data_IF_979157577252
#
_entry.id   IF_979157577252
#
_cell.length_a   1.000
_cell.length_b   1.000
_cell.length_c   1.000
_cell.angle_alpha   90.00
_cell.angle_beta   90.00
_cell.angle_gamma   90.00
#
_symmetry.space_group_name_H-M   'P 1'
#
loop_
_entity.id
_entity.type
_entity.pdbx_description
1 polymer ?
#
# COMPACT_ATOMS: atom_id res chain seq x y z
N UNK A 1 5.82 6.99 -39.81
CA UNK A 1 7.33 7.50 -39.94
C UNK A 1 6.22 8.44 -38.91
N UNK A 2 5.42 9.59 -38.75
CA UNK A 2 4.60 11.00 -37.94
C UNK A 2 3.82 10.14 -37.25
N UNK A 3 2.80 9.90 -38.18
CA UNK A 3 1.88 8.65 -37.57
C UNK A 3 1.88 7.23 -36.54
N UNK A 4 3.64 7.18 -36.74
CA UNK A 4 4.08 6.30 -35.87
C UNK A 4 5.26 7.05 -34.46
N UNK A 5 5.39 8.15 -34.37
CA UNK A 5 5.79 9.28 -33.26
C UNK A 5 4.69 9.61 -32.45
N UNK A 6 3.77 10.05 -32.90
CA UNK A 6 2.41 10.11 -32.52
C UNK A 6 1.84 9.16 -31.36
N UNK A 7 1.94 7.63 -31.99
CA UNK A 7 1.41 6.55 -30.72
C UNK A 7 2.37 6.58 -29.97
N UNK A 8 3.40 6.60 -29.89
CA UNK A 8 4.57 6.76 -29.10
C UNK A 8 4.45 8.05 -27.98
N UNK A 9 4.07 8.76 -28.22
CA UNK A 9 3.94 9.77 -27.37
C UNK A 9 2.75 9.60 -26.78
N UNK A 10 1.86 9.64 -27.59
CA UNK A 10 0.40 9.24 -26.89
C UNK A 10 0.15 8.06 -25.65
N UNK A 11 1.09 6.99 -25.73
CA UNK A 11 1.53 6.13 -24.67
C UNK A 11 2.55 6.45 -23.36
N UNK A 12 3.46 6.98 -23.50
CA UNK A 12 4.22 7.73 -22.79
C UNK A 12 3.61 8.42 -22.16
N UNK A 13 2.63 9.59 -22.49
CA UNK A 13 1.60 10.52 -21.85
C UNK A 13 0.93 9.75 -20.89
N UNK A 14 0.36 8.43 -21.21
CA UNK A 14 -0.51 7.68 -20.67
C UNK A 14 -0.27 6.77 -19.46
N UNK A 15 0.96 6.26 -19.53
CA UNK A 15 2.26 5.79 -18.78
C UNK A 15 2.33 6.52 -17.28
N UNK A 16 2.90 7.76 -17.57
CA UNK A 16 2.96 9.18 -16.55
C UNK A 16 1.68 9.48 -16.46
N UNK A 17 0.72 9.41 -16.49
CA UNK A 17 -0.75 9.49 -16.36
C UNK A 17 -1.19 8.68 -14.85
N UNK A 18 -0.89 7.07 -15.50
CA UNK A 18 -1.66 6.17 -14.48
C UNK A 18 -0.25 5.78 -13.36
N UNK A 19 0.75 6.67 -13.59
CA UNK A 19 1.62 6.48 -12.26
C UNK A 19 1.43 8.01 -11.58
N UNK A 20 0.51 8.70 -11.88
CA UNK A 20 0.80 10.16 -11.17
C UNK A 20 -0.83 9.40 -10.54
N UNK A 21 -1.81 8.56 -11.49
CA UNK A 21 -3.08 7.58 -10.45
C UNK A 21 -2.31 7.02 -9.36
N UNK A 22 -1.73 6.21 -9.41
CA UNK A 22 -1.07 5.35 -8.45
C UNK A 22 -0.86 6.27 -7.39
N UNK A 23 0.43 6.96 -7.51
CA UNK A 23 0.95 7.78 -6.18
C UNK A 23 0.06 8.64 -5.77
N UNK A 24 -1.06 8.92 -6.23
CA UNK A 24 -2.61 10.11 -5.77
C UNK A 24 -2.92 9.02 -4.82
N UNK A 25 -3.38 7.43 -5.38
CA UNK A 25 -4.13 6.79 -4.61
C UNK A 25 -3.42 6.02 -3.13
N UNK A 26 -2.06 5.67 -3.80
CA UNK A 26 -1.22 5.26 -2.43
C UNK A 26 -1.28 6.65 -1.21
N UNK A 27 -0.72 7.76 -1.67
CA UNK A 27 -1.49 8.62 -0.43
C UNK A 27 -2.68 9.46 0.07
N UNK A 28 -3.45 8.61 -0.68
CA UNK A 28 -4.64 8.52 -0.13
C UNK A 28 -5.17 7.59 1.00
N UNK A 29 -4.85 6.03 0.52
CA UNK A 29 -4.79 4.99 1.51
C UNK A 29 -4.15 5.93 2.68
N UNK A 30 -2.96 5.83 2.65
CA UNK A 30 -2.38 6.17 3.29
C UNK A 30 -2.24 7.10 4.74
N UNK A 31 -2.71 8.38 3.94
CA UNK A 31 -3.69 8.94 5.03
C UNK A 31 -5.07 8.70 5.29
N UNK A 32 -5.97 7.92 4.40
CA UNK A 32 -7.13 7.15 5.49
C UNK A 32 -6.63 6.49 6.67
N UNK A 33 -5.80 5.44 6.55
CA UNK A 33 -4.63 4.55 7.31
C UNK A 33 -4.61 5.37 8.60
N UNK A 34 -3.65 6.76 8.28
CA UNK A 34 -3.20 7.40 9.82
C UNK A 34 -4.57 8.10 10.02
N UNK A 35 -5.51 8.06 9.68
CA UNK A 35 -7.31 8.58 10.19
C UNK A 35 -7.44 7.80 10.92
N UNK A 36 -7.30 6.69 10.23
CA UNK A 36 -7.46 5.26 11.32
C UNK A 36 -7.15 4.70 12.35
N UNK A 37 -5.71 5.56 12.23
CA UNK A 37 -5.20 4.94 13.49
C UNK A 37 -5.39 5.99 14.70
N UNK A 38 -5.26 7.55 14.21
CA UNK A 38 -5.27 8.56 15.31
C UNK A 38 -6.76 8.14 15.88
N UNK A 39 -8.02 7.82 14.90
CA UNK A 39 -9.34 7.36 15.60
C UNK A 39 -9.85 6.21 16.27
N UNK A 40 -8.43 5.14 16.30
CA UNK A 40 -8.57 4.02 17.27
C UNK A 40 -7.38 4.47 18.44
N UNK A 41 -6.57 5.27 18.79
CA UNK A 41 -5.98 5.87 19.88
C UNK A 41 -6.97 6.79 20.50
N UNK A 42 -7.58 7.79 19.92
CA UNK A 42 -8.86 8.39 20.63
C UNK A 42 -9.97 7.27 21.15
N UNK A 43 -10.27 6.50 20.88
CA UNK A 43 -10.95 5.33 21.42
C UNK A 43 -10.39 4.70 22.45
N UNK A 44 -9.35 4.53 22.28
CA UNK A 44 -8.21 3.67 23.67
C UNK A 44 -8.20 4.55 24.59
N UNK A 45 -8.18 6.02 24.52
CA UNK A 45 -8.20 6.89 25.29
C UNK A 45 -9.60 7.07 25.88
N UNK A 46 -10.92 7.17 25.54
CA UNK A 46 -12.02 6.79 25.60
C UNK A 46 -12.50 5.42 26.40
N UNK A 47 -11.52 4.37 25.98
CA UNK A 47 -12.10 3.00 26.77
C UNK A 47 -11.30 3.15 28.18
N UNK A 48 -9.88 4.16 28.15
CA UNK A 48 -9.04 4.08 29.40
C UNK A 48 -9.71 4.97 31.10
N UNK A 49 -10.35 6.01 30.59
CA UNK A 49 -11.61 6.95 31.31
C UNK A 49 -12.72 5.93 31.58
N UNK A 50 -12.75 5.05 31.19
CA UNK A 50 -14.46 4.38 31.12
C UNK A 50 -13.44 3.00 32.19
N UNK A 51 -12.62 2.79 31.66
CA UNK A 51 -11.79 1.38 32.90
C UNK A 51 -11.49 2.42 34.04
N UNK A 52 -10.97 3.58 34.40
CA UNK A 52 -10.86 4.04 35.51
C UNK A 52 -12.34 4.45 36.44
N UNK A 53 -13.16 4.49 35.87
CA UNK A 53 -14.64 4.37 36.27
C UNK A 53 -15.41 3.37 36.71
N UNK A 54 -14.91 1.95 36.72
CA UNK A 54 -14.92 0.58 36.41
C UNK A 54 -14.42 -0.24 37.84
N UNK A 55 -12.82 0.18 38.48
CA UNK A 55 -12.23 -0.45 39.50
C UNK A 55 -13.09 -0.45 40.41
N UNK A 56 -13.91 -0.16 41.04
CA UNK A 56 -14.63 -0.08 41.99
C UNK A 56 -16.04 -1.11 42.10
N UNK A 57 -16.39 -2.19 41.47
CA UNK A 57 -17.22 -3.23 41.08
C UNK A 57 -17.05 -4.36 40.70
N UNK A 58 -17.28 -5.49 41.26
CA UNK A 58 -17.02 -7.03 41.17
C UNK A 58 -18.06 -7.58 41.61
N UNK A 59 -18.76 -8.66 40.94
CA UNK A 59 -18.43 -9.81 39.84
C UNK A 59 -19.27 -9.41 38.96
N UNK A 60 -19.97 -10.20 37.62
CA UNK A 60 -19.90 -11.72 38.01
C UNK A 60 -19.73 -12.28 36.16
N UNK A 61 -19.26 -13.41 35.97
CA UNK A 61 -19.96 -14.41 35.14
C UNK A 61 -21.14 -15.10 35.32
N UNK A 62 -21.46 -14.99 33.66
CA UNK A 62 -21.65 -16.75 33.38
C UNK A 62 -21.41 -16.44 31.58
N UNK A 63 -21.69 -18.08 31.17
CA UNK A 63 -21.69 -18.38 30.21
C UNK A 63 -22.72 -18.21 28.89
N UNK A 64 -22.96 -18.67 27.33
CA UNK A 64 -23.62 -18.81 26.64
C UNK A 64 -22.86 -19.19 25.35
N UNK A 65 -23.28 -20.20 24.60
CA UNK A 65 -22.73 -20.87 22.96
C UNK A 65 -23.95 -20.51 22.05
N UNK A 66 -23.15 -21.06 20.93
CA UNK A 66 -23.56 -21.55 19.51
C UNK A 66 -24.81 -20.75 18.48
N UNK A 67 -25.04 -20.97 17.49
CA UNK A 67 -26.15 -21.15 16.51
C UNK A 67 -26.38 -19.93 15.10
N UNK A 68 -26.18 -20.77 13.86
CA UNK A 68 -26.75 -20.04 12.91
C UNK A 68 -26.18 -19.01 12.44
N UNK A 69 -26.54 -18.19 10.61
CA UNK A 69 -26.63 -19.55 9.93
C UNK A 69 -27.76 -18.87 9.09
N UNK A 70 -27.82 -17.81 8.07
CA UNK A 70 -28.55 -17.73 6.96
C UNK A 70 -28.12 -16.95 5.75
N UNK A 71 -28.30 -16.93 4.72
CA UNK A 71 -27.96 -16.74 3.65
C UNK A 71 -28.62 -15.11 2.97
N UNK A 72 -27.98 -14.06 2.26
CA UNK A 72 -28.08 -13.39 1.06
C UNK A 72 -26.74 -13.95 -0.37
N UNK A 73 -27.13 -14.18 -1.27
CA UNK A 73 -28.34 -13.57 -2.45
C UNK A 73 -28.04 -12.40 -3.00
N UNK A 74 -26.93 -11.89 -3.63
CA UNK A 74 -26.67 -11.05 -4.37
C UNK A 74 -25.81 -11.28 -5.47
N UNK A 75 -26.09 -11.93 -6.77
CA UNK A 75 -26.01 -11.16 -7.97
C UNK A 75 -26.72 -12.11 -9.02
N UNK A 76 -27.32 -11.47 -9.98
CA UNK A 76 -28.32 -11.84 -11.13
C UNK A 76 -27.66 -11.86 -12.21
N UNK A 77 -27.85 -13.06 -13.31
CA UNK A 77 -28.07 -12.81 -14.72
C UNK A 77 -27.51 -11.75 -15.67
N UNK A 78 -26.62 -12.20 -16.32
CA UNK A 78 -26.97 -11.40 -17.56
C UNK A 78 -24.92 -10.83 -18.57
N UNK A 79 -24.48 -11.94 -19.01
CA UNK A 79 -23.66 -11.75 -20.00
C UNK A 79 -23.24 -13.02 -20.85
N UNK A 80 -23.97 -13.15 -22.11
CA UNK A 80 -23.48 -14.35 -22.74
C UNK A 80 -22.08 -14.22 -23.25
N UNK A 81 -21.06 -15.21 -23.27
CA UNK A 81 -20.09 -15.39 -23.93
C UNK A 81 -19.68 -16.61 -24.65
N UNK A 82 -19.40 -17.30 -25.85
CA UNK A 82 -19.15 -18.46 -26.48
C UNK A 82 -18.28 -19.64 -25.62
N UNK A 83 -18.40 -20.89 -25.97
CA UNK A 83 -17.50 -21.65 -25.04
C UNK A 83 -16.25 -22.08 -25.60
N UNK A 84 -15.21 -21.44 -25.25
CA UNK A 84 -13.96 -22.12 -25.57
C UNK A 84 -13.84 -22.48 -23.96
N UNK A 85 -13.37 -23.90 -24.74
CA UNK A 85 -13.48 -24.97 -23.50
C UNK A 85 -11.99 -24.76 -22.31
N UNK A 86 -11.91 -24.36 -21.05
CA UNK A 86 -10.85 -24.05 -20.58
C UNK A 86 -10.03 -25.73 -20.62
N UNK A 87 -8.84 -25.14 -21.20
CA UNK A 87 -7.98 -26.59 -20.82
C UNK A 87 -7.33 -26.22 -19.64
N UNK A 88 -8.17 -27.68 -18.70
CA UNK A 88 -7.84 -27.84 -17.16
C UNK A 88 -6.52 -27.92 -16.78
N UNK A 89 -5.36 -27.31 -16.64
CA UNK A 89 -4.13 -27.50 -16.55
C UNK A 89 -3.88 -28.33 -15.41
N UNK A 90 -3.44 -29.99 -15.77
CA UNK A 90 -3.50 -30.63 -14.81
C UNK A 90 -2.25 -30.42 -14.15
N UNK A 91 -1.92 -29.86 -12.80
CA UNK A 91 -0.77 -29.41 -11.62
C UNK A 91 -0.91 -31.13 -11.11
N UNK A 92 -1.55 -32.11 -10.72
CA UNK A 92 -1.62 -32.84 -10.78
C UNK A 92 -0.50 -33.95 -11.18
N UNK A 93 -0.83 -34.14 -12.71
CA UNK A 93 0.48 -34.78 -13.56
C UNK A 93 1.88 -33.85 -13.57
N UNK A 94 1.82 -32.63 -13.36
CA UNK A 94 3.13 -32.21 -13.00
C UNK A 94 3.69 -32.19 -11.73
N UNK A 95 3.02 -32.35 -10.37
CA UNK A 95 3.70 -32.97 -9.27
C UNK A 95 4.14 -33.85 -9.34
N UNK A 96 3.74 -34.94 -9.94
CA UNK A 96 3.96 -36.61 -10.30
C UNK A 96 5.08 -36.39 -10.89
N UNK A 97 5.54 -35.62 -12.00
CA UNK A 97 7.25 -35.72 -12.73
C UNK A 97 7.82 -34.80 -11.89
N UNK A 98 7.78 -34.06 -11.29
CA UNK A 98 8.73 -33.43 -10.48
C UNK A 98 9.67 -33.94 -9.02
N UNK A 99 8.45 -34.77 -8.76
CA UNK A 99 8.76 -36.00 -7.64
C UNK A 99 10.22 -36.68 -7.63
N UNK A 100 10.89 -36.35 -8.17
CA UNK A 100 12.69 -36.95 -8.21
C UNK A 100 13.53 -36.14 -7.90
N UNK A 101 13.17 -34.33 -8.17
CA UNK A 101 14.28 -33.89 -8.19
C UNK A 101 14.15 -32.76 -6.67
N UNK A 102 14.24 -33.38 -5.89
CA UNK A 102 13.89 -32.10 -4.47
C UNK A 102 15.11 -31.42 -4.30
N UNK A 103 15.61 -30.08 -4.76
CA UNK A 103 16.35 -29.12 -4.23
C UNK A 103 16.65 -29.25 -2.66
N UNK A 104 17.83 -29.60 -2.42
CA UNK A 104 17.99 -29.69 -0.88
C UNK A 104 18.54 -28.38 -0.93
N UNK A 105 18.64 -27.24 -1.56
CA UNK A 105 19.07 -26.02 -0.87
C UNK A 105 17.81 -25.14 -0.64
N UNK A 106 16.38 -25.91 -1.34
CA UNK A 106 14.96 -25.69 -0.74
C UNK A 106 14.47 -25.62 0.74
N UNK A 107 15.50 -26.72 1.03
CA UNK A 107 15.02 -26.98 2.39
C UNK A 107 16.35 -26.61 3.57
N UNK A 108 17.16 -25.84 2.83
CA UNK A 108 18.34 -25.44 3.63
C UNK A 108 17.77 -23.85 4.07
N UNK A 109 17.20 -23.04 2.96
CA UNK A 109 16.22 -21.91 2.55
C UNK A 109 15.50 -21.94 3.63
N UNK A 110 14.57 -22.43 3.77
CA UNK A 110 13.49 -22.95 4.70
C UNK A 110 13.95 -22.98 6.18
N UNK A 111 14.80 -24.14 6.62
CA UNK A 111 16.00 -23.89 7.77
C UNK A 111 16.29 -22.92 8.11
N UNK A 112 16.95 -21.83 7.06
CA UNK A 112 17.40 -20.60 7.86
C UNK A 112 16.55 -19.47 7.82
N UNK A 113 15.03 -19.69 7.11
CA UNK A 113 14.10 -18.60 7.18
C UNK A 113 13.70 -18.65 8.95
N UNK A 114 13.04 -19.86 9.36
CA UNK A 114 13.11 -20.79 10.72
C UNK A 114 14.12 -20.10 11.70
N UNK A 115 15.21 -20.49 11.90
CA UNK A 115 16.05 -19.90 12.19
C UNK A 115 16.04 -18.76 12.30
N UNK A 116 16.01 -17.73 11.39
CA UNK A 116 16.06 -16.25 11.45
C UNK A 116 14.74 -15.60 12.41
N UNK A 117 13.31 -16.18 12.02
CA UNK A 117 12.79 -15.82 12.28
C UNK A 117 12.40 -15.79 14.42
N UNK A 118 13.67 -17.24 14.48
CA UNK A 118 13.57 -17.70 15.62
C UNK A 118 14.52 -16.72 16.36
N UNK A 119 15.82 -16.27 15.97
CA UNK A 119 16.92 -15.43 16.22
C UNK A 119 16.44 -13.67 16.27
N UNK A 120 15.18 -13.76 15.75
CA UNK A 120 14.71 -12.53 15.22
C UNK A 120 13.51 -12.35 16.37
N UNK A 121 12.89 -13.05 17.00
CA UNK A 121 11.80 -13.08 17.92
C UNK A 121 13.36 -13.44 19.46
N UNK A 122 14.05 -13.92 19.51
CA UNK A 122 14.93 -14.02 20.90
C UNK A 122 15.45 -12.89 20.49
N UNK A 123 15.88 -12.24 19.87
CA UNK A 123 16.69 -10.64 19.96
C UNK A 123 15.76 -9.59 20.93
N UNK A 124 14.47 -9.61 19.93
CA UNK A 124 13.41 -8.40 20.19
C UNK A 124 12.53 -9.04 21.73
N UNK A 125 13.21 -10.08 22.21
CA UNK A 125 12.64 -10.64 23.87
C UNK A 125 13.44 -10.38 24.59
N UNK A 126 15.15 -10.14 24.27
CA UNK A 126 16.02 -9.04 25.12
C UNK A 126 16.23 -8.36 25.17
N UNK A 127 15.53 -7.00 23.67
CA UNK A 127 15.47 -5.84 24.23
C UNK A 127 14.10 -5.66 24.70
N UNK A 128 13.09 -6.17 24.80
CA UNK A 128 12.04 -6.13 25.62
C UNK A 128 12.28 -6.29 27.31
N UNK A 129 13.16 -7.31 27.65
CA UNK A 129 13.34 -7.64 28.70
C UNK A 129 14.66 -6.73 29.55
N UNK A 130 15.83 -5.99 28.30
CA UNK A 130 16.42 -4.69 28.95
C UNK A 130 15.45 -3.41 28.79
N UNK A 131 14.88 -3.10 28.10
CA UNK A 131 13.97 -2.16 28.25
C UNK A 131 12.95 -2.19 29.55
N UNK A 132 12.56 -3.33 29.73
CA UNK A 132 11.25 -3.35 30.85
C UNK A 132 12.18 -3.30 32.53
N UNK A 133 13.59 -3.90 32.31
CA UNK A 133 14.51 -3.52 33.71
C UNK A 133 14.97 -2.20 33.76
N UNK A 134 14.81 -1.51 32.61
CA UNK A 134 14.96 0.03 32.66
C UNK A 134 13.52 0.79 33.39
N UNK A 135 12.47 0.75 32.54
CA UNK A 135 11.25 0.34 33.07
C UNK A 135 10.70 -0.13 34.06
N UNK A 136 11.80 -0.93 35.37
CA UNK A 136 10.99 -1.38 36.26
C UNK A 136 10.54 0.43 36.90
N UNK A 137 9.77 1.07 37.02
CA UNK A 137 9.21 1.99 37.67
C UNK A 137 9.82 1.67 39.22
N UNK A 138 10.68 2.38 39.73
CA UNK A 138 11.20 2.36 41.53
C UNK A 138 10.29 2.61 42.36
N UNK A 139 9.44 2.16 42.16
CA UNK A 139 8.17 2.24 43.82
C UNK A 139 8.46 1.74 45.06
N UNK A 140 10.12 1.77 45.21
CA UNK A 140 10.75 1.84 46.43
C UNK A 140 10.78 2.60 47.42
N UNK A 141 10.29 3.81 46.61
CA UNK A 141 9.55 4.97 47.92
C UNK A 141 8.33 4.82 48.31
N UNK A 142 7.58 3.68 48.22
CA UNK A 142 6.71 2.66 48.92
C UNK A 142 6.82 1.71 49.47
N UNK A 143 7.94 1.03 49.70
CA UNK A 143 8.95 0.02 50.78
C UNK A 143 9.27 0.95 52.03
N UNK A 144 9.34 2.30 52.03
CA UNK A 144 10.29 2.83 52.53
C UNK A 144 9.59 3.76 53.87
N UNK A 145 7.83 3.74 53.92
CA UNK A 145 7.28 3.99 55.07
C UNK A 145 6.07 2.86 55.54
N UNK A 146 6.56 2.39 56.86
CA UNK A 146 5.91 1.50 57.54
C UNK A 146 4.50 1.49 57.80
N UNK A 147 3.49 2.33 57.24
CA UNK A 147 1.99 2.24 57.15
C UNK A 147 1.55 0.88 57.52
N UNK A 148 2.23 0.12 56.82
CA UNK A 148 1.28 -1.46 57.55
C UNK A 148 1.27 -1.40 58.89
N UNK A 149 2.70 -1.23 59.50
CA UNK A 149 3.31 -1.63 60.81
C UNK A 149 2.21 0.00 61.71
N UNK A 150 1.75 1.20 61.16
CA UNK A 150 0.79 2.11 61.76
C UNK A 150 -0.30 1.32 61.69
N UNK A 151 -0.88 0.86 60.39
CA UNK A 151 -2.31 0.57 60.79
C UNK A 151 -2.53 -0.72 61.57
N UNK A 152 -1.35 -1.82 61.65
CA UNK A 152 -1.82 -2.70 62.90
C UNK A 152 -1.89 -2.13 64.14
N UNK A 153 -0.41 -1.12 64.43
CA UNK A 153 -0.62 -0.54 66.22
C UNK A 153 -1.75 0.17 66.41
N UNK A 154 -2.40 1.12 65.29
CA UNK A 154 -3.34 1.75 65.38
C UNK A 154 -5.04 0.44 65.62
N UNK A 155 -5.09 -0.77 65.01
CA UNK A 155 -5.60 -2.00 65.34
C UNK A 155 -5.37 -2.40 66.33
N UNK A 156 -4.17 -2.70 67.07
CA UNK A 156 -3.62 -2.99 68.64
C UNK A 156 -4.36 -2.20 69.37
N UNK A 157 -3.99 -0.62 69.21
CA UNK A 157 -4.54 -0.41 70.13
C UNK A 157 -6.38 -0.26 70.47
N UNK A 158 -7.17 -0.01 69.08
CA UNK A 158 -8.47 0.04 69.23
C UNK A 158 -8.49 -1.45 70.46
N UNK A 159 -8.52 -2.92 69.65
CA UNK A 159 -8.40 -4.13 70.32
C UNK A 159 -7.98 -3.98 72.08
N UNK A 160 -6.86 -3.13 72.68
CA UNK A 160 -6.85 -2.64 73.54
C UNK A 160 -8.22 -2.03 74.33
N UNK A 161 -8.41 -1.06 73.51
CA UNK A 161 -9.93 0.00 74.20
C UNK A 161 -10.88 -0.88 74.55
N UNK A 162 -10.94 -1.86 73.40
CA UNK A 162 -12.50 -2.70 73.20
C UNK A 162 -12.27 -3.95 74.92
N UNK A 163 -10.75 -4.47 74.86
CA UNK A 163 -10.65 -5.30 75.75
C UNK A 163 -10.67 -4.72 77.11
N UNK A 164 -10.09 -3.30 77.80
CA UNK A 164 -9.99 -2.37 78.73
C UNK A 164 -11.57 -1.79 78.71
N UNK A 165 -12.50 -1.51 78.07
CA UNK A 165 -13.97 -1.09 78.35
C UNK A 165 -14.96 -2.31 78.93
N UNK A 166 -14.66 -3.47 77.99
CA UNK A 166 -15.26 -5.02 78.81
C UNK A 166 -14.68 -5.21 79.77
N UNK A 167 -13.31 -5.20 80.32
CA UNK A 167 -12.95 -5.29 81.50
C UNK A 167 -13.80 -4.22 82.90
N UNK A 168 -13.62 -2.90 82.42
CA UNK A 168 -14.27 -2.43 83.12
C UNK A 168 -16.24 -2.49 82.97
N UNK A 169 -16.70 -3.01 82.44
CA UNK A 169 -18.27 -3.48 82.01
C UNK A 169 -18.13 -4.49 83.74
N UNK A 170 -17.44 -5.22 83.36
CA UNK A 170 -17.42 -6.49 84.35
C UNK A 170 -16.97 -6.14 85.55
N UNK A 171 -15.94 -5.02 86.15
CA UNK A 171 -15.87 -4.91 87.38
C UNK A 171 -16.40 -3.82 87.66
N UNK A 172 -17.68 -3.49 87.15
CA UNK A 172 -18.93 -2.60 87.26
C UNK A 172 -20.18 -4.03 87.84
N UNK A 173 -20.38 -4.71 86.52
CA UNK A 173 -20.83 -5.81 87.12
C UNK A 173 -20.77 -6.81 88.48
N UNK A 174 -19.45 -6.87 89.02
CA UNK A 174 -18.81 -7.43 89.60
C UNK A 174 -18.91 -6.95 91.48
N UNK A 175 -18.77 -5.62 90.97
CA UNK A 175 -19.17 -4.66 92.41
C UNK A 175 -21.07 -4.59 92.68
N UNK A 176 -21.70 -4.80 91.67
CA UNK A 176 -23.24 -4.67 91.53
C UNK A 176 -23.58 -6.31 92.33
N UNK A 177 -22.75 -7.47 91.83
CA UNK A 177 -23.50 -8.44 91.95
C UNK A 177 -22.97 -8.79 94.11
N UNK A 178 -21.03 -8.14 93.88
CA UNK A 178 -20.87 -7.51 95.53
C UNK A 178 -21.97 -7.21 96.74
N UNK A 179 -22.57 -6.39 95.82
CA UNK A 179 -23.41 -4.93 96.81
C UNK A 179 -24.90 -5.72 97.13
N UNK A 180 -25.46 -6.70 96.00
CA UNK A 180 -26.52 -7.81 96.27
C UNK A 180 -26.32 -9.42 96.93
N UNK A 181 -25.04 -9.60 97.04
CA UNK A 181 -24.44 -10.49 98.10
C UNK A 181 -24.37 -10.35 99.23
N UNK A 182 -24.09 -9.04 99.95
CA UNK A 182 -23.93 -8.52 101.22
C UNK A 182 -25.28 -8.18 101.51
N UNK A 183 -26.50 -7.45 100.80
CA UNK A 183 -27.94 -7.28 100.93
C UNK A 183 -28.27 -8.71 101.29
N UNK A 184 -28.33 -9.30 100.62
CA UNK A 184 -28.99 -11.06 100.25
C UNK A 184 -28.49 -11.61 101.88
N UNK A 185 -27.44 -12.00 102.15
CA UNK A 185 -26.16 -12.20 103.81
C UNK A 185 -27.16 -11.11 104.24
N UNK A 186 -26.98 -10.06 104.61
CA UNK A 186 -27.77 -9.25 105.82
C UNK A 186 -29.00 -10.20 105.75
N UNK A 187 -29.81 -9.75 104.80
CA UNK A 187 -31.34 -10.06 104.75
C UNK A 187 -31.51 -11.73 105.22
N UNK A 188 -31.02 -12.14 105.13
CA UNK A 188 -30.83 -13.56 105.52
C UNK A 188 -30.42 -13.39 107.23
N UNK A 189 -29.39 -12.88 107.78
CA UNK A 189 -29.26 -13.00 109.15
C UNK A 189 -30.49 -11.92 109.79
N UNK A 190 -30.89 -11.18 109.14
CA UNK A 190 -32.11 -10.87 109.78
C UNK A 190 -33.41 -11.48 110.25
N UNK A 191 -33.60 -12.29 108.98
CA UNK A 191 -34.76 -12.97 108.92
C UNK A 191 -34.56 -14.48 110.20
N UNK A 192 -33.09 -14.83 110.52
CA UNK A 192 -32.54 -15.93 111.89
C UNK A 192 -32.76 -15.06 112.34
N UNK A 193 -33.02 -13.64 112.85
CA UNK A 193 -33.34 -13.71 114.24
C UNK A 193 -34.85 -13.40 114.60
N UNK A 194 -36.11 -13.67 113.77
CA UNK A 194 -36.78 -13.92 113.67
C UNK A 194 -37.42 -14.72 114.17
N UNK A 195 -36.76 -15.96 114.04
CA UNK A 195 -36.78 -17.50 114.84
C UNK A 195 -36.80 -18.02 116.03
N UNK A 196 -35.03 -16.12 116.77
CA UNK A 196 -35.07 -16.95 118.01
C UNK A 196 -35.79 -16.29 118.83
N UNK A 197 -35.88 -17.04 120.18
CA UNK A 197 -36.25 -16.86 121.06
C UNK A 197 -35.87 -15.95 122.31
N UNK A 198 -35.59 -15.02 121.28
CA UNK A 198 -34.87 -12.99 122.03
C UNK A 198 -35.87 -12.85 122.36
N UNK A 199 -35.57 -11.31 123.49
CA UNK A 199 -36.72 -10.40 123.78
C UNK A 199 -36.79 -9.01 122.46
N UNK A 200 -38.09 -8.52 122.25
CA UNK A 200 -37.79 -7.07 121.52
C UNK A 200 -36.60 -6.25 121.53
N UNK A 201 -35.98 -6.14 122.35
CA UNK A 201 -35.10 -4.86 122.46
C UNK A 201 -33.85 -5.84 122.05
N UNK A 202 -33.59 -6.88 122.76
CA UNK A 202 -32.35 -7.90 122.16
C UNK A 202 -31.78 -7.77 120.56
N UNK A 203 -33.33 -8.15 120.06
CA UNK A 203 -33.36 -8.68 118.56
C UNK A 203 -33.31 -7.10 117.78
N UNK A 204 -33.77 -6.35 118.94
CA UNK A 204 -33.69 -4.47 118.07
C UNK A 204 -32.24 -4.19 118.00
N UNK A 205 -31.10 -4.45 118.88
CA UNK A 205 -29.60 -4.23 118.96
C UNK A 205 -29.34 -4.90 118.32
N UNK A 206 -29.56 -6.45 117.92
CA UNK A 206 -28.80 -7.16 117.13
C UNK A 206 -28.96 -6.58 115.93
N UNK A 207 -30.17 -6.34 115.23
CA UNK A 207 -30.69 -6.00 113.65
C UNK A 207 -29.84 -5.13 113.34
N UNK A 208 -29.97 -3.74 114.32
CA UNK A 208 -28.86 -2.89 114.44
C UNK A 208 -27.49 -2.53 114.21
N UNK A 209 -27.17 -3.85 114.75
CA UNK A 209 -25.19 -4.38 114.58
C UNK A 209 -25.15 -4.94 113.26
N UNK A 210 -26.19 -6.22 112.95
CA UNK A 210 -25.99 -6.16 111.65
C UNK A 210 -26.21 -5.30 110.79
N UNK A 211 -27.08 -4.33 110.48
CA UNK A 211 -27.38 -3.38 109.50
C UNK A 211 -25.91 -2.55 109.25
N UNK A 212 -25.13 -2.03 110.65
CA UNK A 212 -23.92 -1.47 110.85
C UNK A 212 -22.58 -2.13 110.22
N UNK A 213 -22.67 -3.70 110.37
CA UNK A 213 -21.79 -4.73 109.60
C UNK A 213 -22.31 -4.69 108.28
N UNK A 214 -23.20 -4.44 107.70
CA UNK A 214 -23.68 -4.61 106.22
C UNK A 214 -23.35 -2.95 105.85
N UNK A 215 -23.59 -2.06 106.42
CA UNK A 215 -22.93 -0.95 106.21
C UNK A 215 -21.50 -0.63 105.51
N UNK A 216 -20.61 -1.33 106.78
CA UNK A 216 -19.11 -1.42 106.58
C UNK A 216 -18.78 -1.98 105.27
N UNK A 217 -19.79 -3.19 104.97
CA UNK A 217 -18.86 -4.31 104.32
C UNK A 217 -19.62 -3.82 102.76
N UNK A 218 -20.86 -3.07 102.55
CA UNK A 218 -21.02 -1.90 101.04
C UNK A 218 -19.89 -1.19 100.95
N UNK A 219 -19.01 -0.14 101.94
CA UNK A 219 -18.54 0.95 102.01
C UNK A 219 -16.65 0.52 101.50
N UNK A 220 -16.91 -0.85 102.29
CA UNK A 220 -15.59 -0.99 102.04
C UNK A 220 -15.74 -2.29 100.26
N UNK A 221 -16.78 -2.68 100.12
CA UNK A 221 -16.56 -2.93 99.01
C UNK A 221 -16.69 -1.98 97.58
N UNK A 222 -17.17 -1.29 97.80
CA UNK A 222 -17.58 0.62 97.16
C UNK A 222 -16.17 0.91 97.25
N UNK A 223 -15.29 1.06 98.22
CA UNK A 223 -14.36 1.75 97.85
C UNK A 223 -13.16 1.10 97.11
N UNK A 224 -12.86 -0.18 97.09
CA UNK A 224 -11.79 -1.57 96.48
C UNK A 224 -12.54 -1.08 94.49
N UNK A 225 -13.73 -1.13 94.74
CA UNK A 225 -13.64 -1.42 93.11
C UNK A 225 -14.14 -0.06 92.68
N UNK A 226 -14.67 1.13 93.32
CA UNK A 226 -14.36 2.39 93.01
C UNK A 226 -12.25 2.58 92.36
N UNK A 227 -11.72 2.29 93.07
CA UNK A 227 -10.20 2.67 92.83
C UNK A 227 -9.81 1.56 91.70
N UNK A 228 -10.43 0.51 91.51
CA UNK A 228 -10.43 -0.24 90.48
C UNK A 228 -11.26 -0.29 88.62
N UNK A 229 -12.14 1.05 88.80
CA UNK A 229 -12.44 1.43 87.88
C UNK A 229 -12.45 2.29 87.55
N UNK A 230 -11.67 3.26 88.37
CA UNK A 230 -10.94 4.57 88.38
C UNK A 230 -9.82 3.98 87.36
N UNK A 231 -8.93 3.20 88.00
CA UNK A 231 -7.69 3.06 86.92
C UNK A 231 -7.91 2.28 85.91
N UNK A 232 -9.40 1.94 86.24
CA UNK A 232 -9.45 0.89 84.52
C UNK A 232 -10.15 2.03 83.51
N UNK A 233 -10.30 3.11 83.88
CA UNK A 233 -11.16 4.21 83.30
C UNK A 233 -9.82 5.32 82.91
N UNK A 234 -8.81 5.24 84.08
CA UNK A 234 -7.80 6.13 83.63
C UNK A 234 -7.07 5.52 82.60
N UNK A 235 -6.90 4.19 82.53
CA UNK A 235 -6.05 3.30 81.11
C UNK A 235 -6.89 3.58 79.75
N UNK A 236 -8.32 3.37 79.96
CA UNK A 236 -8.89 3.43 79.14
C UNK A 236 -9.16 4.88 77.85
N UNK A 237 -8.21 6.33 78.98
CA UNK A 237 -8.51 7.45 78.42
C UNK A 237 -7.21 7.29 77.96
N UNK A 238 -5.90 6.79 78.52
CA UNK A 238 -4.53 7.18 77.70
C UNK A 238 -4.50 5.98 76.50
N UNK A 239 -5.23 4.98 76.40
CA UNK A 239 -5.62 3.96 75.21
C UNK A 239 -6.02 4.96 74.09
N UNK A 240 -7.23 5.77 74.43
CA UNK A 240 -8.17 6.41 73.31
C UNK A 240 -6.87 7.58 72.89
N UNK A 241 -6.15 8.47 74.16
CA UNK A 241 -5.27 9.37 73.31
C UNK A 241 -4.48 8.75 72.46
N UNK A 242 -3.67 7.75 73.08
CA UNK A 242 -2.33 6.96 71.68
C UNK A 242 -3.34 6.69 70.58
N UNK A 243 -4.11 6.29 70.19
CA UNK A 243 -5.13 6.10 69.04
C UNK A 243 -5.52 7.24 68.18
N UNK A 244 -6.02 8.54 68.98
CA UNK A 244 -5.95 9.70 67.94
C UNK A 244 -4.70 10.53 67.76
N UNK A 245 -3.62 10.00 68.19
CA UNK A 245 -2.22 10.32 67.84
C UNK A 245 -1.40 9.64 66.64
N UNK A 246 -2.00 8.02 66.78
CA UNK A 246 -1.76 7.52 65.69
C UNK A 246 -2.66 7.27 64.35
N UNK A 247 -4.12 7.80 64.40
CA UNK A 247 -5.09 8.33 63.77
C UNK A 247 -4.53 9.85 62.88
N UNK A 248 -4.03 10.56 63.34
CA UNK A 248 -3.47 12.10 63.26
C UNK A 248 -2.13 12.10 62.18
N UNK A 249 -1.12 10.58 62.85
CA UNK A 249 -0.01 10.29 61.89
C UNK A 249 -0.22 9.47 60.73
N UNK A 250 -1.23 8.93 60.98
CA UNK A 250 -1.53 8.19 59.61
C UNK A 250 -2.59 9.12 58.55
N UNK A 251 -3.35 9.75 58.56
CA UNK A 251 -3.78 11.10 57.90
C UNK A 251 -2.78 12.13 57.41
N UNK A 252 -1.72 12.70 58.27
CA UNK A 252 -0.56 13.02 58.11
C UNK A 252 0.00 12.26 56.92
N UNK A 253 0.56 11.51 57.29
CA UNK A 253 1.48 10.49 56.09
C UNK A 253 0.55 10.04 54.45
N UNK A 254 -0.56 10.21 54.88
CA UNK A 254 -1.63 9.56 53.85
C UNK A 254 -1.40 11.12 53.47
N UNK A 255 -1.58 12.19 53.14
CA UNK A 255 -1.44 13.46 52.82
C UNK A 255 -0.45 13.89 51.89
N UNK A 256 0.63 13.92 52.69
CA UNK A 256 2.39 13.67 52.46
C UNK A 256 2.28 12.81 50.90
N UNK A 257 1.89 11.82 50.99
CA UNK A 257 1.50 10.82 50.25
C UNK A 257 1.14 11.26 48.78
N UNK A 258 -0.34 11.94 49.24
CA UNK A 258 -1.01 12.33 48.07
C UNK A 258 -0.55 13.70 47.25
N UNK A 259 0.49 14.49 47.97
CA UNK A 259 0.84 15.51 47.56
C UNK A 259 2.98 14.56 46.84
N UNK A 260 3.53 13.96 47.57
CA UNK A 260 4.19 13.55 46.26
C UNK A 260 3.77 12.87 44.99
N UNK A 261 2.70 11.99 45.09
CA UNK A 261 2.04 11.82 44.09
C UNK A 261 1.87 12.60 42.96
N UNK A 262 1.05 13.58 43.79
CA UNK A 262 0.63 14.66 42.45
C UNK A 262 2.03 15.58 41.69
N UNK A 263 2.70 15.73 42.57
CA UNK A 263 4.18 16.57 42.50
C UNK A 263 5.08 15.17 41.06
N UNK A 264 4.80 13.81 41.52
CA UNK A 264 5.57 12.91 40.29
C UNK A 264 4.27 13.23 38.89
N UNK A 265 3.34 12.85 39.13
CA UNK A 265 2.36 12.84 38.21
C UNK A 265 2.86 13.98 37.12
N UNK A 266 2.28 15.29 37.62
CA UNK A 266 2.87 16.76 37.29
C UNK A 266 4.52 16.48 35.97
N UNK A 267 5.22 15.96 36.90
CA UNK A 267 6.70 15.86 36.09
C UNK A 267 6.85 15.03 34.77
N UNK A 268 5.93 13.56 35.51
CA UNK A 268 5.92 12.54 34.16
C UNK A 268 4.87 13.16 33.82
N UNK A 269 4.12 13.92 33.55
CA UNK A 269 2.81 14.55 32.28
C UNK A 269 4.12 15.36 31.60
N UNK A 270 4.71 16.54 32.19
CA UNK A 270 5.69 17.21 31.57
C UNK A 270 6.84 16.52 30.78
N UNK A 271 7.36 15.59 31.03
CA UNK A 271 8.38 14.90 30.54
C UNK A 271 7.49 14.20 29.46
N UNK A 272 6.45 13.68 29.71
CA UNK A 272 6.18 12.98 28.41
C UNK A 272 5.42 13.88 27.44
N UNK A 273 5.24 15.02 27.64
CA UNK A 273 5.13 16.31 26.62
C UNK A 273 6.01 16.78 26.08
N UNK A 274 7.46 17.00 26.55
CA UNK A 274 8.78 17.42 25.98
C UNK A 274 9.13 16.25 25.12
N UNK A 275 9.25 15.02 25.38
CA UNK A 275 9.60 13.99 24.56
C UNK A 275 8.28 13.74 23.24
N UNK A 276 7.17 13.89 23.35
CA UNK A 276 6.11 14.19 22.07
C UNK A 276 6.28 15.33 21.10
N UNK A 277 6.80 16.46 22.20
CA UNK A 277 7.02 17.64 20.95
C UNK A 277 8.46 17.18 20.42
N UNK A 278 9.49 16.68 20.96
CA UNK A 278 10.71 16.64 20.37
C UNK A 278 10.69 15.19 18.97
N UNK A 279 9.67 14.37 19.35
CA UNK A 279 9.39 13.41 18.20
C UNK A 279 8.41 13.77 16.96
N UNK A 280 7.66 14.91 17.44
CA UNK A 280 6.98 15.44 16.21
C UNK A 280 7.64 16.67 15.48
N UNK A 281 8.62 17.38 16.02
CA UNK A 281 10.20 17.59 15.44
C UNK A 281 10.60 17.08 14.15
N UNK A 282 11.60 15.88 15.38
CA UNK A 282 12.14 15.32 14.46
C UNK A 282 11.12 14.58 13.29
N UNK A 283 9.79 14.03 13.73
CA UNK A 283 9.26 13.44 12.00
C UNK A 283 9.00 14.50 11.31
N UNK A 284 8.78 16.00 11.84
CA UNK A 284 8.62 17.03 10.50
C UNK A 284 9.85 17.31 10.19
N UNK A 285 11.14 17.27 10.55
CA UNK A 285 12.37 17.46 9.48
C UNK A 285 12.98 16.68 8.82
N UNK A 286 12.25 14.99 9.34
CA UNK A 286 12.60 13.85 8.50
C UNK A 286 11.81 13.96 7.10
N UNK A 287 10.48 14.03 7.28
CA UNK A 287 9.57 14.25 6.21
C UNK A 287 10.18 15.74 5.42
N UNK A 288 10.38 16.75 6.18
CA UNK A 288 10.64 17.84 5.01
C UNK A 288 12.31 17.21 4.21
N UNK A 289 13.22 16.82 4.67
CA UNK A 289 14.28 16.44 4.18
C UNK A 289 13.65 15.26 3.21
N UNK A 290 13.11 14.21 3.79
CA UNK A 290 12.60 12.96 2.43
C UNK A 290 11.93 14.05 0.95
N UNK A 291 11.01 14.74 1.17
CA UNK A 291 10.75 16.43 0.41
C UNK A 291 11.78 16.76 -0.55
N UNK A 292 12.66 17.28 0.00
CA UNK A 292 13.79 17.62 -0.57
C UNK A 292 15.02 16.72 -1.35
N UNK A 293 15.08 15.47 -1.24
CA UNK A 293 15.47 14.64 -1.78
C UNK A 293 14.96 14.19 -2.87
N UNK A 294 13.50 13.81 -3.17
CA UNK A 294 12.49 13.47 -3.74
C UNK A 294 12.11 15.08 -5.25
N UNK A 295 12.45 15.83 -4.69
CA UNK A 295 12.79 17.15 -5.52
C UNK A 295 13.82 17.16 -6.25
N UNK A 296 15.15 16.39 -5.54
CA UNK A 296 16.30 16.71 -6.29
C UNK A 296 16.46 15.67 -7.13
N UNK A 297 15.74 14.92 -6.82
CA UNK A 297 16.19 13.50 -7.59
C UNK A 297 14.79 13.52 -8.75
N UNK A 298 13.45 14.05 -8.97
CA UNK A 298 13.26 14.40 -9.98
C UNK A 298 14.00 15.39 -10.83
N UNK A 299 14.30 16.41 -10.26
CA UNK A 299 15.37 17.64 -11.13
C UNK A 299 15.91 16.79 -11.77
N UNK A 300 16.88 15.91 -11.24
CA UNK A 300 18.49 14.72 -11.70
C UNK A 300 17.56 14.52 -13.36
N UNK A 301 16.75 13.45 -13.10
CA UNK A 301 16.02 12.86 -14.15
C UNK A 301 15.34 13.45 -14.80
N UNK A 302 14.74 14.53 -14.57
CA UNK A 302 14.32 15.67 -15.57
C UNK A 302 15.63 16.35 -16.55
N UNK A 303 16.41 16.23 -15.99
CA UNK A 303 18.09 16.74 -16.29
C UNK A 303 18.62 15.34 -17.57
N UNK A 304 18.51 14.26 -17.03
CA UNK A 304 18.62 13.00 -17.78
C UNK A 304 18.06 13.23 -19.24
N UNK A 305 16.67 13.20 -18.82
CA UNK A 305 15.53 13.06 -19.75
C UNK A 305 15.77 13.34 -20.91
N UNK A 306 16.31 15.02 -20.59
CA UNK A 306 16.19 16.30 -21.61
C UNK A 306 17.64 15.82 -22.46
N UNK A 307 18.47 15.44 -21.58
CA UNK A 307 20.15 14.86 -22.18
C UNK A 307 19.58 14.51 -23.45
N UNK A 308 19.11 13.39 -22.86
CA UNK A 308 18.54 11.82 -23.85
C UNK A 308 17.87 12.31 -25.14
N UNK A 309 17.12 13.27 -24.97
CA UNK A 309 16.07 13.56 -25.83
C UNK A 309 16.80 14.32 -26.63
N UNK A 310 17.83 15.24 -26.22
CA UNK A 310 18.77 16.11 -27.39
C UNK A 310 19.57 15.82 -28.07
N UNK A 311 19.83 14.19 -27.11
CA UNK A 311 21.12 13.05 -28.21
C UNK A 311 20.23 12.48 -28.97
N UNK A 312 19.33 12.00 -29.00
CA UNK A 312 18.40 11.41 -29.86
C UNK A 312 17.53 12.01 -31.26
N UNK A 313 17.22 13.25 -30.81
CA UNK A 313 16.88 14.40 -31.48
C UNK A 313 18.09 14.76 -32.59
N UNK A 314 19.38 14.50 -32.20
CA UNK A 314 20.39 15.01 -32.98
C UNK A 314 20.91 13.83 -33.93
N UNK A 315 20.39 12.51 -33.39
CA UNK A 315 21.03 11.52 -34.10
C UNK A 315 19.59 11.27 -35.43
N UNK A 316 18.66 11.30 -34.93
CA UNK A 316 18.04 11.52 -36.12
C UNK A 316 17.70 12.62 -37.23
N UNK A 317 18.23 13.86 -36.72
CA UNK A 317 18.18 14.48 -37.65
C UNK A 317 19.62 14.44 -38.54
N UNK A 318 21.18 13.54 -38.02
CA UNK A 318 21.66 13.20 -38.77
C UNK A 318 22.11 11.82 -39.85
N UNK A 319 20.89 10.86 -38.94
CA UNK A 319 20.05 9.78 -39.85
C UNK A 319 19.70 10.40 -40.96
N UNK A 320 18.68 11.04 -40.88
CA UNK A 320 17.72 11.61 -41.79
C UNK A 320 18.66 12.10 -43.30
N UNK A 321 19.69 13.01 -42.86
CA UNK A 321 20.38 13.97 -43.67
C UNK A 321 21.26 12.68 -44.48
N UNK A 322 22.00 11.71 -43.71
CA UNK A 322 22.18 10.81 -44.18
C UNK A 322 21.43 9.83 -45.62
N UNK A 323 20.57 9.41 -45.09
CA UNK A 323 19.29 8.97 -45.88
C UNK A 323 18.89 10.07 -47.49
N UNK A 324 18.96 10.89 -46.82
CA UNK A 324 19.16 12.09 -48.29
C UNK A 324 19.86 12.28 -48.74
N UNK A 325 21.12 12.47 -48.68
CA UNK A 325 22.15 12.28 -49.46
C UNK A 325 22.67 10.67 -50.10
N UNK A 326 21.93 9.42 -50.04
CA UNK A 326 21.98 8.47 -50.22
C UNK A 326 21.05 8.40 -51.53
N UNK A 327 19.71 8.89 -50.77
CA UNK A 327 19.04 9.13 -52.09
C UNK A 327 18.96 9.69 -53.13
N UNK A 328 19.54 10.68 -52.59
CA UNK A 328 20.26 11.80 -54.12
C UNK A 328 21.48 11.13 -54.97
N UNK A 329 21.94 10.72 -54.42
CA UNK A 329 23.03 9.52 -55.17
C UNK A 329 22.74 8.81 -55.59
N UNK A 330 21.68 8.20 -55.33
CA UNK A 330 21.19 6.46 -56.35
C UNK A 330 20.13 7.39 -57.14
N UNK A 331 19.23 8.65 -57.13
CA UNK A 331 18.89 8.96 -58.02
C UNK A 331 19.88 9.44 -59.18
N UNK A 332 20.93 10.13 -58.95
CA UNK A 332 21.38 10.68 -59.78
C UNK A 332 22.42 9.81 -60.51
N UNK A 333 22.79 7.95 -59.83
CA UNK A 333 22.93 7.28 -60.61
C UNK A 333 22.15 6.27 -61.43
N UNK A 334 20.60 6.34 -61.23
CA UNK A 334 19.56 6.18 -62.23
C UNK A 334 18.95 6.71 -63.45
N UNK A 335 19.33 7.96 -63.16
CA UNK A 335 19.26 9.04 -63.98
C UNK A 335 19.88 8.47 -65.23
N UNK A 336 21.18 8.32 -64.84
CA UNK A 336 22.48 8.66 -65.34
C UNK A 336 22.41 7.05 -66.35
N UNK A 337 22.07 6.24 -65.57
CA UNK A 337 21.30 4.80 -65.91
C UNK A 337 20.50 5.31 -67.11
N UNK A 338 19.53 5.57 -66.93
CA UNK A 338 18.19 5.66 -68.50
C UNK A 338 18.77 6.29 -69.65
N UNK A 339 19.63 7.54 -69.32
CA UNK A 339 20.69 8.86 -70.16
C UNK A 339 21.27 7.54 -71.10
N UNK A 340 21.98 6.42 -70.24
CA UNK A 340 22.86 5.47 -71.47
C UNK A 340 21.72 5.07 -72.02
N UNK A 341 20.78 4.47 -71.25
CA UNK A 341 19.48 3.40 -71.85
C UNK A 341 19.19 3.94 -73.19
N UNK A 342 18.85 5.35 -73.02
CA UNK A 342 17.70 6.30 -74.19
C UNK A 342 19.00 6.56 -75.29
N UNK A 343 20.06 6.53 -75.00
CA UNK A 343 21.17 7.29 -75.68
C UNK A 343 22.17 6.20 -76.94
N UNK A 344 21.80 4.54 -75.84
CA UNK A 344 21.72 3.20 -76.83
C UNK A 344 20.71 2.72 -77.70
N UNK A 345 19.76 3.15 -76.95
CA UNK A 345 18.14 3.30 -78.01
C UNK A 345 17.91 4.34 -79.42
N UNK A 346 18.45 5.50 -79.33
CA UNK A 346 18.53 6.24 -80.31
C UNK A 346 19.39 5.89 -81.14
N UNK A 347 20.79 5.69 -80.97
CA UNK A 347 21.70 4.97 -81.94
C UNK A 347 20.97 3.30 -82.60
N UNK A 348 20.08 2.81 -81.49
CA UNK A 348 19.75 1.75 -82.40
C UNK A 348 18.49 2.04 -83.71
N UNK A 349 17.94 2.54 -83.11
CA UNK A 349 16.84 3.68 -83.82
C UNK A 349 17.37 4.02 -85.07
N UNK A 350 18.18 4.89 -84.99
CA UNK A 350 18.95 5.31 -86.12
C UNK A 350 19.56 4.28 -87.02
N UNK A 351 20.21 3.27 -86.77
CA UNK A 351 20.93 2.28 -87.41
C UNK A 351 19.87 1.84 -87.96
N UNK A 352 18.71 1.41 -87.65
CA UNK A 352 17.66 0.74 -88.39
C UNK A 352 17.08 1.21 -89.25
N UNK A 353 16.74 2.52 -89.15
CA UNK A 353 16.63 3.73 -89.79
C UNK A 353 17.66 3.76 -91.64
N UNK A 354 18.65 3.83 -91.34
CA UNK A 354 19.77 3.73 -91.98
C UNK A 354 19.74 2.38 -92.83
N UNK A 355 19.64 1.33 -91.99
CA UNK A 355 18.96 -0.02 -92.58
C UNK A 355 17.94 0.18 -93.31
N UNK A 356 16.96 0.57 -93.17
CA UNK A 356 15.42 0.62 -93.84
C UNK A 356 15.95 1.29 -95.24
N UNK A 357 16.42 2.70 -94.99
CA UNK A 357 16.52 3.43 -95.91
C UNK A 357 17.55 2.96 -97.18
N UNK A 358 18.89 2.00 -96.39
CA UNK A 358 19.84 1.08 -97.36
C UNK A 358 19.22 0.26 -98.66
N UNK A 359 17.67 -0.37 -97.67
CA UNK A 359 16.78 -1.62 -98.33
C UNK A 359 16.23 -1.03 -99.37
N UNK A 360 15.44 0.26 -98.97
CA UNK A 360 14.62 0.96 -99.83
C UNK A 360 15.20 1.01 -100.95
N UNK A 361 16.71 1.84 -100.45
CA UNK A 361 17.22 2.25 -102.05
C UNK A 361 17.70 1.16 -103.05
N UNK A 362 18.07 0.14 -102.53
CA UNK A 362 18.14 -1.28 -103.00
C UNK A 362 16.93 -1.94 -104.31
N UNK A 363 15.96 -1.73 -103.46
CA UNK A 363 14.68 -2.08 -103.75
C UNK A 363 14.47 -0.97 -105.13
N UNK A 364 15.13 0.04 -105.30
CA UNK A 364 14.51 1.16 -105.84
C UNK A 364 15.56 0.83 -106.50
N UNK A 365 16.18 0.55 -106.66
CA UNK A 365 17.75 -0.20 -108.02
C UNK A 365 17.41 -0.76 -108.44
N UNK A 366 16.87 -2.39 -107.98
CA UNK A 366 16.17 -3.40 -108.72
C UNK A 366 15.20 -3.32 -109.44
N UNK A 367 13.90 -2.25 -108.85
CA UNK A 367 13.02 -1.89 -109.84
C UNK A 367 13.41 -1.04 -110.99
N UNK A 368 14.28 0.00 -110.84
CA UNK A 368 14.64 0.90 -112.08
C UNK A 368 15.39 -0.33 -112.82
N UNK A 369 16.20 -1.22 -112.70
CA UNK A 369 17.37 -1.68 -113.35
C UNK A 369 16.45 -2.77 -114.02
N UNK A 370 14.85 -3.30 -114.22
CA UNK A 370 14.30 -3.82 -114.07
C UNK A 370 13.24 -3.22 -115.39
N UNK A 371 12.73 -2.37 -115.20
CA UNK A 371 12.05 -0.92 -115.91
C UNK A 371 13.35 -0.51 -116.87
N UNK A 372 14.21 -0.61 -117.12
CA UNK A 372 14.88 -0.52 -118.23
C UNK A 372 15.23 -1.64 -118.85
N UNK A 373 15.47 -2.50 -118.16
CA UNK A 373 15.44 -3.74 -119.35
C UNK A 373 14.20 -3.77 -120.13
N UNK A 374 13.25 -3.53 -119.40
CA UNK A 374 11.76 -3.70 -119.59
C UNK A 374 11.76 -3.10 -121.11
N UNK A 375 12.13 -1.44 -120.86
CA UNK A 375 12.61 -0.36 -121.98
C UNK A 375 13.36 -1.19 -123.28
N UNK A 376 14.20 -1.47 -122.82
CA UNK A 376 15.45 -1.35 -123.65
C UNK A 376 14.73 -2.68 -124.51
N UNK A 377 14.01 -3.80 -123.85
CA UNK A 377 13.04 -5.10 -124.61
C UNK A 377 12.37 -4.39 -125.66
N UNK A 378 11.47 -3.30 -125.30
CA UNK A 378 10.17 -2.35 -126.15
C UNK A 378 10.74 -1.80 -127.13
N UNK A 379 12.02 -0.95 -126.78
CA UNK A 379 12.64 -0.41 -128.03
C UNK A 379 13.50 -1.05 -129.32
N UNK A 380 14.08 -2.41 -128.57
CA UNK A 380 14.56 -3.55 -129.58
C UNK A 380 13.16 -4.30 -130.41
N UNK A 381 11.67 -3.69 -130.14
CA UNK A 381 10.67 -4.28 -130.68
C UNK A 381 10.23 -3.48 -131.25
N UNK A 382 10.17 -2.03 -131.11
CA UNK A 382 9.67 -1.12 -132.26
C UNK A 382 10.82 -0.86 -133.05
N UNK A 383 11.88 -0.96 -132.67
CA UNK A 383 13.00 -0.44 -133.69
C UNK A 383 12.65 -1.91 -135.21
N UNK A 384 12.45 -3.23 -134.57
CA UNK A 384 12.08 -4.13 -135.67
C UNK A 384 10.90 -3.69 -136.54
N UNK A 385 9.52 -4.02 -135.70
CA UNK A 385 8.62 -2.90 -136.32
C UNK A 385 8.86 -2.04 -137.23
N UNK A 386 9.70 -0.94 -136.93
CA UNK A 386 9.83 0.23 -137.94
C UNK A 386 10.64 -0.40 -139.21
N UNK A 387 12.01 -1.19 -139.07
CA UNK A 387 12.52 -1.58 -139.73
C UNK A 387 11.71 -2.42 -141.06
N UNK A 388 10.79 -3.41 -140.30
CA UNK A 388 9.62 -4.44 -140.75
C UNK A 388 8.53 -3.59 -141.91
N UNK A 389 8.32 -2.24 -141.28
CA UNK A 389 7.74 -1.08 -141.95
C UNK A 389 8.00 -0.43 -143.10
N UNK A 390 9.83 -0.02 -142.89
CA UNK A 390 10.57 0.88 -143.46
C UNK A 390 10.70 -0.24 -144.70
N UNK A 391 11.03 -2.06 -144.90
CA UNK A 391 10.87 -2.76 -145.78
C UNK A 391 9.84 -3.06 -146.79
N UNK A 392 8.15 -2.95 -145.92
CA UNK A 392 6.85 -2.88 -146.51
C UNK A 392 6.85 -1.44 -147.48
N UNK A 393 7.28 0.04 -146.91
CA UNK A 393 7.54 1.50 -147.67
C UNK A 393 8.50 0.91 -148.60
N UNK A 394 9.54 0.23 -148.77
CA UNK A 394 10.40 -0.11 -150.02
C UNK A 394 9.74 -0.67 -150.68
N UNK A 395 8.73 -1.81 -150.46
CA UNK A 395 8.17 -2.76 -151.57
C UNK A 395 6.94 -1.87 -152.08
N UNK A 396 6.70 -0.87 -151.25
CA UNK A 396 5.28 0.35 -151.87
C UNK A 396 6.19 1.01 -152.76
N UNK A 397 7.22 1.80 -152.29
CA UNK A 397 7.70 2.35 -153.22
C UNK A 397 8.51 1.90 -154.45
N UNK A 398 8.74 0.51 -154.34
CA UNK A 398 10.14 -0.13 -155.78
C UNK A 398 8.02 -0.44 -156.32
N UNK A 399 6.94 -1.09 -155.97
CA UNK A 399 5.89 -0.95 -157.16
C UNK A 399 5.50 -0.01 -157.66
N UNK A 400 5.17 1.61 -156.63
CA UNK A 400 5.03 2.82 -157.26
C UNK A 400 6.21 2.94 -158.34
N UNK A 401 7.34 2.93 -158.19
CA UNK A 401 8.50 3.21 -159.34
C UNK A 401 8.20 2.73 -160.41
N UNK A 402 7.73 1.24 -160.06
CA UNK A 402 7.36 0.23 -160.94
C UNK A 402 6.49 0.58 -162.51
N UNK A 403 5.18 1.37 -161.48
CA UNK A 403 4.00 1.35 -161.98
C UNK A 403 4.02 2.94 -163.09
N UNK A 404 4.70 3.90 -162.48
CA UNK A 404 5.29 5.01 -163.11
C UNK A 404 5.98 5.04 -164.18
N UNK A 405 7.11 3.85 -164.44
CA UNK A 405 7.79 3.67 -165.03
C UNK A 405 7.02 2.84 -166.27
N UNK A 406 5.89 2.32 -166.24
CA UNK A 406 5.55 1.22 -167.27
C UNK A 406 4.19 1.64 -167.50
N UNK A 407 3.74 2.92 -166.84
CA UNK A 407 2.75 3.72 -167.47
C UNK A 407 2.51 4.97 -168.04
N UNK A 408 2.73 5.07 -169.48
CA UNK A 408 3.33 6.06 -170.02
C UNK A 408 1.87 7.21 -169.88
N UNK A 409 1.90 8.48 -169.54
CA UNK A 409 0.66 9.21 -169.52
C UNK A 409 -0.45 9.26 -168.56
N UNK A 410 -0.56 10.99 -168.43
CA UNK A 410 -1.64 11.76 -167.14
C UNK A 410 -1.65 11.28 -165.85
N UNK A 411 -1.38 12.37 -164.80
CA UNK A 411 -2.49 12.72 -163.82
C UNK A 411 -1.66 12.83 -162.63
N UNK A 412 -1.48 14.23 -162.03
CA UNK A 412 -1.20 14.48 -161.09
C UNK A 412 -0.51 13.91 -159.63
N UNK A 413 0.31 14.66 -159.32
CA UNK A 413 1.15 14.69 -157.72
C UNK A 413 -0.33 15.16 -156.58
N UNK A 414 -0.78 14.11 -155.75
CA UNK A 414 -1.68 14.51 -154.12
C UNK A 414 -0.42 15.04 -153.50
N UNK A 415 -0.23 16.19 -153.24
CA UNK A 415 0.38 16.22 -151.71
C UNK A 415 -0.14 15.83 -150.25
N UNK A 416 0.19 15.70 -149.38
CA UNK A 416 0.06 14.97 -147.96
C UNK A 416 0.17 15.68 -146.85
N UNK A 417 0.52 17.41 -147.01
CA UNK A 417 1.29 17.24 -145.81
C UNK A 417 0.47 18.30 -145.20
N UNK A 418 -0.71 18.56 -145.28
CA UNK A 418 -1.74 19.10 -144.54
C UNK A 418 -2.66 18.02 -143.89
N UNK A 419 -2.58 17.56 -142.72
CA UNK A 419 -3.05 17.24 -141.23
C UNK A 419 -2.22 16.76 -140.18
#
# INVERSE_FOLDING_TARGET
>A
AEQSLERVLENDEREEVDFFGATQEYLREETARAKAVSKNIDKIKESVHKTEKKELGIKELEEGTEGSGQSAVFLKDGLDIEEEKPQIYALAEEFKKNKKNRNTFFYVVIMGFIFALGAGTYFISIDIQDETRRAEINIREFDDINLQELVNTAREAEDRINKLKNELQTSKNDLEGKLDEIRRQTELRVAGLKTQNLSAEERGRMEAEIRREEQKRINTAQSEFEEQIAAKQRELNQARNKQGELEEQLKNKAQEYEERLKERMADYEKELKTKVSDYETQFKERLEKIQEQALSQRQSHQGELKETRELYEAKLKALAKQHEAELDYLKKYYTKQMENIQATRDKALENLRLALETQKNREIAELRNRLQKEYTELESKNSKTIAELEEVIKKYRFAFAFYTAKTREHGYVIDASEE
#
